data_IF_050929221875
#
_entry.id   IF_050929221875
#
_cell.length_a   1.000
_cell.length_b   1.000
_cell.length_c   1.000
_cell.angle_alpha   90.00
_cell.angle_beta   90.00
_cell.angle_gamma   90.00
#
_symmetry.space_group_name_H-M   'P 1'
#
loop_
_entity.id
_entity.type
_entity.pdbx_description
1 polymer ?
#
# COMPACT_ATOMS: atom_id res chain seq x y z
N UNK A 1 27.42 -45.73 17.13
CA UNK A 1 26.28 -45.04 16.26
C UNK A 1 26.06 -43.74 17.49
N UNK A 2 26.56 -42.66 16.37
CA UNK A 2 26.65 -41.62 17.19
C UNK A 2 25.32 -40.97 16.13
N UNK A 3 24.24 -40.79 16.55
CA UNK A 3 23.07 -39.67 15.38
C UNK A 3 23.73 -38.95 15.39
N UNK A 4 23.56 -37.86 15.35
CA UNK A 4 23.79 -36.68 14.27
C UNK A 4 22.55 -35.94 14.34
N UNK A 5 21.98 -34.70 15.22
CA UNK A 5 20.73 -34.06 14.97
C UNK A 5 21.13 -33.45 14.36
N UNK A 6 21.04 -33.07 12.75
CA UNK A 6 20.66 -32.06 11.94
C UNK A 6 20.03 -31.22 12.20
N UNK A 7 20.26 -30.11 13.00
CA UNK A 7 19.72 -28.57 13.17
C UNK A 7 19.49 -28.31 11.83
N UNK A 8 18.77 -28.11 10.83
CA UNK A 8 18.26 -27.36 9.76
C UNK A 8 17.72 -26.31 10.64
N UNK A 9 18.84 -25.15 10.37
CA UNK A 9 18.25 -23.86 10.99
C UNK A 9 17.43 -23.30 9.25
N UNK A 10 16.71 -23.09 9.66
CA UNK A 10 15.51 -22.50 8.25
C UNK A 10 15.76 -21.10 8.27
N UNK A 11 16.08 -21.13 6.90
CA UNK A 11 16.84 -19.80 6.31
C UNK A 11 15.21 -18.63 6.28
N UNK A 12 14.86 -18.53 7.28
CA UNK A 12 13.06 -18.09 7.28
C UNK A 12 13.45 -16.74 7.92
N UNK A 13 14.07 -16.55 9.33
CA UNK A 13 14.46 -15.34 9.92
C UNK A 13 14.98 -14.14 8.88
N UNK A 14 15.86 -14.76 7.46
CA UNK A 14 16.65 -13.66 7.09
C UNK A 14 15.49 -12.80 6.33
N UNK A 15 14.71 -13.56 5.47
CA UNK A 15 13.30 -12.66 4.81
C UNK A 15 11.96 -12.03 5.48
N UNK A 16 11.71 -12.11 6.54
CA UNK A 16 11.49 -11.33 7.50
C UNK A 16 11.34 -9.92 7.78
N UNK A 17 12.81 -9.66 7.61
CA UNK A 17 13.19 -8.48 8.26
C UNK A 17 13.73 -7.43 6.84
N UNK A 18 13.31 -7.77 5.17
CA UNK A 18 13.64 -7.34 4.58
C UNK A 18 11.98 -6.08 3.68
N UNK A 19 12.54 -4.80 3.39
CA UNK A 19 11.82 -4.55 2.35
C UNK A 19 12.25 -4.28 0.97
N UNK A 20 11.44 -3.89 -0.30
CA UNK A 20 12.02 -3.45 -1.29
C UNK A 20 11.48 -1.97 -1.91
N UNK A 21 12.25 -1.26 -2.08
CA UNK A 21 12.46 -0.02 -2.51
C UNK A 21 12.35 0.06 -4.14
N UNK A 22 11.26 0.72 -4.64
CA UNK A 22 11.54 1.94 -6.01
C UNK A 22 12.51 3.02 -5.46
N UNK A 23 13.36 3.24 -6.63
CA UNK A 23 14.05 4.41 -6.93
C UNK A 23 13.84 4.84 -8.61
N UNK A 24 13.93 6.37 -8.12
CA UNK A 24 13.74 7.38 -9.63
C UNK A 24 14.31 8.52 -9.33
N UNK A 25 15.01 9.09 -10.55
CA UNK A 25 15.50 10.46 -10.99
C UNK A 25 14.80 10.65 -11.85
N UNK A 26 13.26 10.11 -11.87
CA UNK A 26 12.49 10.87 -13.21
C UNK A 26 12.81 10.71 -15.01
N UNK A 27 13.97 10.15 -15.06
CA UNK A 27 14.47 9.78 -15.97
C UNK A 27 14.63 8.40 -16.02
N UNK A 28 15.65 7.63 -15.15
CA UNK A 28 15.78 5.94 -14.78
C UNK A 28 14.85 5.49 -13.56
N UNK A 29 14.47 4.59 -13.42
CA UNK A 29 14.19 3.74 -12.10
C UNK A 29 15.06 2.16 -12.20
N UNK A 30 15.08 2.38 -10.44
CA UNK A 30 15.72 1.14 -10.22
C UNK A 30 14.86 0.50 -8.88
N UNK A 31 14.97 -0.72 -8.58
CA UNK A 31 15.05 -1.77 -7.50
C UNK A 31 15.89 -1.81 -7.04
N UNK A 32 15.82 -1.69 -5.33
CA UNK A 32 16.81 -1.82 -4.06
C UNK A 32 16.28 -2.50 -3.55
N UNK A 33 16.79 -2.94 -1.78
CA UNK A 33 16.23 -3.94 -0.76
C UNK A 33 17.23 -2.99 0.36
N UNK A 34 16.30 -3.39 1.25
CA UNK A 34 16.55 -2.98 2.70
C UNK A 34 16.38 -3.97 3.47
N UNK A 35 17.88 -4.27 4.10
CA UNK A 35 17.50 -5.16 5.56
C UNK A 35 17.66 -4.07 6.76
N UNK A 36 16.05 -4.47 7.54
CA UNK A 36 15.43 -3.86 8.34
C UNK A 36 16.04 -3.99 9.63
N UNK A 37 16.89 -4.67 9.62
CA UNK A 37 17.49 -5.15 11.14
C UNK A 37 18.59 -4.58 11.46
N UNK A 38 19.34 -4.38 10.54
CA UNK A 38 20.89 -3.34 10.55
C UNK A 38 20.80 -2.50 9.15
N UNK A 39 19.37 -1.43 9.33
CA UNK A 39 19.23 -0.75 8.61
C UNK A 39 20.38 -0.27 6.95
N UNK A 40 20.73 -1.27 6.41
CA UNK A 40 21.53 -1.22 5.25
C UNK A 40 20.90 -1.61 3.71
N UNK A 41 21.25 -0.72 2.69
CA UNK A 41 20.37 -1.21 1.49
C UNK A 41 21.39 -2.10 0.62
N UNK A 42 20.81 -3.14 -0.42
CA UNK A 42 21.60 -3.66 -1.22
C UNK A 42 21.11 -2.67 -2.88
N UNK A 43 21.49 -2.38 -3.59
CA UNK A 43 20.99 -1.08 -5.03
C UNK A 43 21.08 -2.17 -5.72
N UNK A 44 20.48 -1.19 -6.96
CA UNK A 44 20.41 -1.84 -8.53
C UNK A 44 20.11 -2.85 -8.98
N UNK A 45 19.13 -3.58 -8.27
CA UNK A 45 18.63 -4.93 -8.09
C UNK A 45 17.91 -5.20 -9.85
N UNK A 46 17.68 -4.14 -10.11
CA UNK A 46 17.11 -4.82 -11.34
C UNK A 46 16.03 -3.24 -11.99
N UNK A 47 16.96 -2.54 -13.56
CA UNK A 47 16.26 -1.46 -13.88
C UNK A 47 14.52 -2.02 -14.03
N UNK A 48 14.09 -0.85 -13.71
CA UNK A 48 12.64 -0.70 -13.72
C UNK A 48 12.91 0.87 -14.78
N UNK A 49 11.30 1.18 -14.71
CA UNK A 49 10.65 2.12 -15.35
C UNK A 49 10.32 3.77 -14.09
N UNK A 50 10.97 4.32 -14.70
CA UNK A 50 11.36 5.49 -13.98
C UNK A 50 9.79 6.57 -12.45
N UNK A 51 8.82 5.84 -13.70
CA UNK A 51 7.55 5.70 -12.46
C UNK A 51 6.88 4.47 -12.35
N UNK A 52 7.34 4.18 -11.22
CA UNK A 52 6.84 2.83 -10.64
C UNK A 52 6.52 2.54 -9.41
N UNK A 53 5.49 1.82 -8.79
CA UNK A 53 5.34 1.84 -7.46
C UNK A 53 5.72 0.00 -7.10
N UNK A 54 5.92 -0.44 -6.21
CA UNK A 54 6.07 -1.85 -5.74
C UNK A 54 4.91 -1.96 -4.59
N UNK A 55 4.71 -3.25 -4.86
CA UNK A 55 3.43 -4.41 -3.75
C UNK A 55 4.59 -5.26 -3.23
N UNK A 56 4.49 -6.46 -2.12
CA UNK A 56 4.14 -7.28 -1.73
C UNK A 56 3.01 -8.13 -0.99
N UNK A 57 3.17 -9.41 -1.80
CA UNK A 57 2.14 -10.55 -1.37
C UNK A 57 3.05 -11.75 -1.50
N UNK A 58 2.74 -12.16 -0.08
CA UNK A 58 3.40 -13.37 0.52
C UNK A 58 5.18 -13.54 0.04
N UNK A 59 5.24 -13.92 -0.82
CA UNK A 59 6.91 -14.64 -0.96
C UNK A 59 7.33 -13.60 -2.63
N UNK A 60 6.11 -13.03 -2.92
CA UNK A 60 6.89 -12.11 -4.03
C UNK A 60 6.60 -10.63 -4.50
N UNK A 61 7.14 -9.90 -4.83
CA UNK A 61 7.16 -8.97 -5.48
C UNK A 61 6.73 -8.56 -6.64
N UNK A 62 5.94 -7.49 -6.87
CA UNK A 62 5.12 -7.22 -7.80
C UNK A 62 5.90 -5.47 -7.91
N UNK A 63 6.18 -5.18 -8.93
CA UNK A 63 6.79 -3.87 -9.38
C UNK A 63 6.08 -3.46 -10.39
N UNK A 64 4.99 -2.36 -10.47
CA UNK A 64 4.08 -1.72 -11.57
C UNK A 64 4.44 -0.37 -12.39
N UNK A 65 5.02 -0.82 -13.65
CA UNK A 65 5.71 0.07 -14.33
C UNK A 65 4.40 0.94 -14.74
N UNK A 66 4.20 2.26 -14.73
CA UNK A 66 3.25 2.96 -14.84
C UNK A 66 3.24 3.87 -15.93
N UNK A 67 2.35 4.63 -16.50
CA UNK A 67 2.34 5.39 -17.74
C UNK A 67 3.72 5.04 -18.70
N UNK A 68 2.71 4.39 -20.15
CA UNK A 68 4.31 4.35 -20.75
C UNK A 68 4.95 2.98 -21.11
N UNK A 69 5.56 2.47 -19.87
CA UNK A 69 5.24 1.20 -19.80
C UNK A 69 4.48 -0.18 -19.35
N UNK A 70 3.65 0.71 -18.54
CA UNK A 70 2.61 -0.34 -18.55
C UNK A 70 2.00 -1.64 -18.28
N UNK A 71 2.92 -2.44 -17.10
CA UNK A 71 2.95 -3.83 -16.65
C UNK A 71 3.24 -3.61 -15.63
N UNK A 72 3.30 -5.58 -15.24
CA UNK A 72 3.51 -5.63 -13.56
C UNK A 72 5.37 -6.87 -14.22
N UNK A 73 6.00 -6.02 -13.71
CA UNK A 73 7.07 -7.34 -13.14
C UNK A 73 6.60 -8.19 -11.92
N UNK A 74 7.33 -9.33 -11.93
CA UNK A 74 6.48 -10.04 -10.68
C UNK A 74 8.47 -11.03 -10.33
N UNK A 75 8.68 -10.87 -8.86
CA UNK A 75 9.97 -11.25 -8.28
C UNK A 75 9.66 -12.09 -7.13
N UNK A 76 10.71 -13.10 -7.30
CA UNK A 76 10.70 -13.57 -6.18
C UNK A 76 11.72 -12.68 -4.67
N UNK A 77 10.67 -12.45 -3.66
CA UNK A 77 12.09 -11.50 -2.36
C UNK A 77 13.18 -12.67 -2.16
N UNK A 78 14.00 -13.98 -2.84
CA UNK A 78 14.65 -14.60 -2.46
C UNK A 78 15.48 -14.07 -3.57
N UNK A 79 14.96 -13.60 -4.46
CA UNK A 79 16.07 -13.15 -6.16
C UNK A 79 15.36 -12.09 -6.26
N UNK A 80 15.70 -10.43 -6.06
CA UNK A 80 15.12 -9.36 -7.09
C UNK A 80 16.04 -9.19 -8.39
N UNK A 81 16.89 -9.83 -8.73
CA UNK A 81 17.58 -9.42 -9.91
C UNK A 81 17.35 -10.37 -11.19
N UNK A 82 16.27 -11.64 -10.90
CA UNK A 82 16.06 -12.59 -11.86
C UNK A 82 13.94 -11.68 -12.20
N UNK A 83 13.17 -11.55 -12.90
CA UNK A 83 11.92 -11.44 -13.13
C UNK A 83 11.72 -13.14 -13.36
N UNK A 84 10.65 -13.26 -12.23
CA UNK A 84 9.95 -14.78 -12.63
C UNK A 84 8.75 -14.65 -13.44
N UNK A 85 8.41 -13.40 -13.93
CA UNK A 85 7.70 -13.26 -15.26
C UNK A 85 7.43 -11.53 -14.96
N UNK A 86 7.09 -11.18 -16.49
CA UNK A 86 6.59 -9.62 -16.61
C UNK A 86 5.39 -9.83 -17.53
N UNK A 87 4.10 -9.56 -17.14
CA UNK A 87 3.08 -9.17 -18.03
C UNK A 87 2.19 -7.81 -18.32
N UNK A 88 1.64 -7.74 -19.69
CA UNK A 88 0.97 -6.23 -19.52
C UNK A 88 0.02 -6.16 -19.19
N UNK A 89 -0.34 -4.96 -18.97
CA UNK A 89 -1.75 -4.36 -17.95
C UNK A 89 -2.67 -3.36 -19.40
N UNK A 90 -1.97 -3.93 -20.82
CA UNK A 90 -2.73 -2.85 -21.81
C UNK A 90 -1.90 -1.56 -22.16
N UNK A 91 -1.76 -1.30 -23.40
CA UNK A 91 -0.60 -0.35 -23.59
C UNK A 91 -1.22 1.60 -23.39
N UNK A 92 -0.63 1.76 -22.37
CA UNK A 92 -1.33 3.16 -21.93
C UNK A 92 -1.86 3.21 -20.94
N UNK A 93 -2.12 1.70 -20.35
CA UNK A 93 -3.08 2.05 -19.49
C UNK A 93 -2.93 2.81 -17.69
N UNK A 94 -1.91 2.51 -17.63
CA UNK A 94 -1.04 2.98 -16.66
C UNK A 94 -1.58 2.43 -15.17
N UNK A 95 -1.09 1.44 -15.11
CA UNK A 95 -1.61 0.54 -13.59
C UNK A 95 -1.02 1.11 -12.28
N UNK A 96 -1.73 1.62 -11.22
CA UNK A 96 -1.27 2.78 -10.35
C UNK A 96 -1.48 1.41 -8.92
N UNK A 97 -2.03 0.71 -8.71
CA UNK A 97 -1.82 -0.36 -7.51
C UNK A 97 -2.65 -1.72 -8.07
N UNK A 98 -1.72 -2.56 -7.07
CA UNK A 98 -2.72 -4.13 -6.99
C UNK A 98 -3.23 -4.61 -6.29
N UNK A 99 -4.34 -4.55 -5.51
CA UNK A 99 -5.26 -5.58 -4.40
C UNK A 99 -4.82 -7.44 -4.52
N UNK A 100 -4.79 -7.73 -3.65
CA UNK A 100 -4.55 -9.33 -3.52
C UNK A 100 -5.96 -10.01 -3.11
N UNK A 101 -6.69 -11.00 -3.45
CA UNK A 101 -7.50 -11.61 -2.88
C UNK A 101 -6.95 -12.68 -2.55
N UNK A 102 -6.19 -13.57 -3.55
CA UNK A 102 -5.73 -15.05 -3.02
C UNK A 102 -4.40 -14.84 -4.40
N UNK A 103 -3.53 -16.04 -4.12
CA UNK A 103 -2.40 -16.31 -5.07
C UNK A 103 -2.69 -16.08 -6.62
N UNK A 104 -4.10 -16.37 -6.51
CA UNK A 104 -4.54 -16.50 -8.01
C UNK A 104 -5.64 -15.68 -8.56
N UNK A 105 -5.87 -14.88 -8.11
CA UNK A 105 -6.56 -13.23 -7.86
C UNK A 105 -6.14 -12.18 -7.60
N UNK A 106 -5.97 -11.48 -8.25
CA UNK A 106 -5.19 -9.91 -7.88
C UNK A 106 -6.73 -8.68 -8.54
N UNK A 107 -6.55 -7.49 -8.26
CA UNK A 107 -7.16 -6.50 -9.40
C UNK A 107 -6.31 -5.63 -9.31
N UNK A 108 -5.89 -5.02 -10.78
CA UNK A 108 -4.89 -3.94 -10.38
C UNK A 108 -6.07 -2.78 -11.15
N UNK A 109 -6.03 -1.59 -10.47
CA UNK A 109 -6.42 -0.40 -10.81
C UNK A 109 -5.68 0.29 -12.29
N UNK A 110 -6.55 0.81 -12.91
CA UNK A 110 -6.04 1.39 -14.13
C UNK A 110 -5.98 2.82 -14.59
N UNK A 111 -5.28 3.76 -14.29
CA UNK A 111 -5.88 4.90 -13.99
C UNK A 111 -5.94 5.40 -15.83
N UNK A 112 -5.76 5.40 -16.73
CA UNK A 112 -6.39 5.61 -18.11
C UNK A 112 -7.49 4.57 -18.13
N UNK A 113 -8.24 3.83 -17.53
CA UNK A 113 -9.04 3.23 -17.82
C UNK A 113 -10.56 3.32 -17.15
N UNK A 114 -11.35 2.99 -18.15
CA UNK A 114 -12.62 2.98 -17.51
C UNK A 114 -13.20 1.22 -16.44
N UNK A 115 -12.24 0.75 -16.04
CA UNK A 115 -12.40 -0.69 -15.18
C UNK A 115 -11.05 -0.92 -14.63
N UNK A 116 -11.23 -2.02 -14.04
CA UNK A 116 -10.54 -2.27 -12.98
C UNK A 116 -9.83 -3.96 -13.90
N UNK A 117 -8.60 -4.61 -14.01
CA UNK A 117 -7.95 -5.44 -14.37
C UNK A 117 -8.48 -6.49 -13.35
N UNK A 118 -9.06 -7.21 -13.51
CA UNK A 118 -8.69 -9.18 -12.73
C UNK A 118 -7.81 -9.74 -13.33
N UNK A 119 -7.20 -10.11 -12.27
CA UNK A 119 -5.65 -11.18 -12.66
C UNK A 119 -5.29 -12.16 -12.04
N UNK A 120 -4.46 -13.29 -12.47
CA UNK A 120 -4.05 -14.12 -11.58
C UNK A 120 -2.48 -13.30 -11.72
N UNK A 121 -2.21 -12.90 -10.48
CA UNK A 121 -1.36 -12.61 -10.29
C UNK A 121 0.20 -13.03 -10.23
N UNK A 122 0.36 -14.03 -10.06
CA UNK A 122 1.84 -15.24 -10.30
C UNK A 122 1.80 -15.57 -12.16
N UNK A 123 0.47 -15.54 -12.63
CA UNK A 123 1.16 -16.07 -13.66
C UNK A 123 0.81 -14.59 -15.20
N UNK A 124 0.17 -13.86 -14.64
CA UNK A 124 -0.45 -12.47 -15.43
C UNK A 124 -1.27 -12.76 -16.40
N UNK A 125 -2.51 -13.90 -16.05
CA UNK A 125 -3.44 -14.41 -17.05
C UNK A 125 -4.72 -13.34 -16.90
N UNK A 126 -5.49 -12.90 -17.53
CA UNK A 126 -6.56 -11.95 -17.47
C UNK A 126 -7.52 -12.54 -17.40
N UNK A 127 -8.24 -12.72 -16.01
CA UNK A 127 -9.64 -13.30 -15.50
C UNK A 127 -10.64 -12.79 -15.91
N UNK A 128 -10.55 -11.39 -15.82
CA UNK A 128 -11.57 -10.40 -17.02
C UNK A 128 -11.35 -8.93 -16.16
N UNK A 129 -12.30 -8.29 -15.93
CA UNK A 129 -12.54 -6.78 -16.00
C UNK A 129 -13.89 -6.23 -14.68
N UNK A 130 -13.86 -5.59 -14.20
CA UNK A 130 -14.74 -4.94 -13.84
C UNK A 130 -15.15 -3.92 -13.72
N UNK A 131 -16.07 -3.27 -14.14
CA UNK A 131 -16.80 -1.91 -15.71
C UNK A 131 -16.37 -1.21 -14.20
N UNK A 132 -16.34 0.26 -14.30
CA UNK A 132 -16.19 1.41 -13.49
C UNK A 132 -16.89 2.41 -14.25
N UNK A 133 -16.96 2.47 -15.44
CA UNK A 133 -17.66 4.26 -16.66
C UNK A 133 -18.95 4.34 -16.10
N UNK A 134 -19.69 3.68 -14.92
CA UNK A 134 -20.61 4.66 -14.32
C UNK A 134 -20.06 5.94 -13.16
N UNK A 135 -18.78 5.81 -12.85
CA UNK A 135 -18.13 6.88 -11.89
C UNK A 135 -16.67 7.36 -12.75
N UNK A 136 -17.10 7.50 -14.31
CA UNK A 136 -16.30 8.56 -14.75
C UNK A 136 -17.08 10.16 -14.70
N UNK A 137 -15.88 10.38 -14.65
CA UNK A 137 -16.24 12.48 -14.93
C UNK A 137 -16.48 12.48 -16.24
N UNK A 138 -16.73 14.45 -16.63
CA UNK A 138 -16.84 14.27 -17.81
C UNK A 138 -16.10 14.05 -19.15
N UNK A 139 -14.73 13.53 -18.78
CA UNK A 139 -13.73 13.27 -19.53
C UNK A 139 -13.91 11.93 -19.89
N UNK A 140 -15.03 11.02 -19.12
CA UNK A 140 -14.38 9.68 -19.43
C UNK A 140 -13.81 8.93 -18.77
N UNK A 141 -13.07 8.92 -17.34
CA UNK A 141 -12.64 8.37 -16.82
C UNK A 141 -12.99 8.97 -15.34
N UNK A 142 -12.66 7.85 -14.55
CA UNK A 142 -12.90 7.84 -13.20
C UNK A 142 -11.26 7.93 -12.48
N UNK A 143 -9.95 8.07 -13.23
CA UNK A 143 -8.87 7.67 -12.53
C UNK A 143 -8.58 7.14 -11.18
N UNK A 144 -9.01 5.58 -11.52
CA UNK A 144 -9.17 4.29 -9.78
C UNK A 144 -7.55 4.30 -9.87
N UNK A 145 -6.90 4.73 -8.51
CA UNK A 145 -5.36 4.41 -7.95
C UNK A 145 -5.84 3.45 -6.80
N UNK A 146 -6.05 3.89 -5.77
CA UNK A 146 -5.84 3.42 -4.43
C UNK A 146 -6.74 2.25 -4.52
N UNK A 147 -6.20 0.99 -3.70
CA UNK A 147 -7.35 -0.08 -3.59
C UNK A 147 -7.25 -0.79 -1.94
N UNK A 148 -8.08 -1.39 -1.93
CA UNK A 148 -8.58 -2.20 -0.22
C UNK A 148 -9.48 -3.23 -0.89
N UNK A 149 -8.72 -4.16 -0.24
CA UNK A 149 -9.73 -5.58 0.28
C UNK A 149 -9.69 -5.36 1.84
N UNK A 150 -11.11 -5.82 2.09
CA UNK A 150 -11.58 -6.00 3.18
C UNK A 150 -13.33 -6.87 2.94
N UNK A 151 -13.00 -8.20 3.91
CA UNK A 151 -14.59 -8.74 4.42
C UNK A 151 -15.22 -9.12 3.11
N UNK A 152 -14.64 -9.38 1.71
CA UNK A 152 -14.69 -10.13 0.75
C UNK A 152 -15.44 -8.78 -0.24
N UNK A 153 -14.94 -7.66 0.31
CA UNK A 153 -14.85 -6.84 -0.64
C UNK A 153 -13.98 -6.05 -1.30
N UNK A 154 -13.94 -5.65 -2.51
CA UNK A 154 -12.86 -4.51 -2.99
C UNK A 154 -13.21 -3.11 -2.86
N UNK A 155 -12.16 -2.28 -2.51
CA UNK A 155 -13.16 -0.62 -2.45
C UNK A 155 -11.68 -0.22 -3.55
N UNK A 156 -12.14 0.34 -4.21
CA UNK A 156 -11.41 1.57 -5.23
C UNK A 156 -11.86 3.04 -5.47
N UNK A 157 -10.85 3.74 -4.88
CA UNK A 157 -10.63 5.07 -5.28
C UNK A 157 -10.80 5.65 -6.51
N UNK A 158 -11.73 5.83 -6.92
CA UNK A 158 -12.36 6.53 -8.11
C UNK A 158 -11.99 8.32 -7.89
N UNK A 159 -10.95 8.86 -8.29
CA UNK A 159 -10.25 10.31 -8.14
C UNK A 159 -11.65 11.47 -8.59
N UNK A 160 -11.37 11.00 -10.11
CA UNK A 160 -12.36 11.77 -10.51
C UNK A 160 -12.00 13.29 -11.19
N UNK A 161 -10.61 13.24 -11.79
CA UNK A 161 -10.19 14.36 -12.40
C UNK A 161 -10.11 14.78 -13.79
N UNK A 162 -10.60 15.69 -13.69
CA UNK A 162 -11.25 16.15 -15.41
C UNK A 162 -9.87 16.41 -16.09
N UNK A 163 -9.24 15.80 -16.80
CA UNK A 163 -8.19 16.59 -17.78
C UNK A 163 -8.09 17.98 -18.92
N UNK A 164 -9.24 17.66 -19.07
CA UNK A 164 -9.96 18.83 -19.97
C UNK A 164 -9.77 20.16 -19.20
N UNK A 165 -10.04 20.32 -17.65
CA UNK A 165 -9.78 21.17 -16.84
C UNK A 165 -8.79 20.86 -16.28
N UNK A 166 -7.30 20.69 -16.60
CA UNK A 166 -6.40 20.17 -16.09
C UNK A 166 -6.08 19.47 -14.21
N UNK A 167 -6.59 18.78 -15.00
CA UNK A 167 -6.62 17.30 -13.60
C UNK A 167 -7.54 17.77 -12.45
N UNK A 168 -8.08 18.98 -12.55
CA UNK A 168 -8.94 19.60 -11.54
C UNK A 168 -10.01 18.18 -11.07
N UNK A 169 -10.36 18.59 -9.52
CA UNK A 169 -11.24 17.11 -9.16
C UNK A 169 -12.62 17.87 -9.29
N UNK A 170 -13.38 17.03 -9.61
CA UNK A 170 -14.93 17.58 -9.69
C UNK A 170 -16.08 17.63 -8.48
N UNK A 171 -17.20 17.20 -8.39
CA UNK A 171 -18.10 17.52 -7.75
C UNK A 171 -17.16 16.44 -6.09
N UNK A 172 -17.30 15.53 -6.52
CA UNK A 172 -16.59 14.10 -5.35
C UNK A 172 -15.43 13.50 -6.35
N UNK A 173 -14.67 12.99 -5.08
CA UNK A 173 -14.45 11.63 -5.47
C UNK A 173 -15.36 10.14 -4.63
N UNK A 174 -15.14 9.33 -5.20
CA UNK A 174 -15.94 7.83 -5.20
C UNK A 174 -15.13 7.06 -4.90
N UNK A 175 -15.46 6.02 -3.58
CA UNK A 175 -15.20 4.52 -4.03
C UNK A 175 -16.24 4.11 -4.23
N UNK A 176 -15.52 3.10 -5.30
CA UNK A 176 -16.20 1.83 -5.79
C UNK A 176 -16.10 0.89 -4.97
N UNK A 177 -17.74 -0.21 -5.05
CA UNK A 177 -17.32 -1.29 -4.35
C UNK A 177 -17.33 -2.26 -5.05
N UNK A 178 -16.50 -3.42 -5.03
CA UNK A 178 -16.83 -4.77 -5.30
C UNK A 178 -16.71 -5.69 -5.00
N UNK A 179 -17.84 -6.60 -5.08
CA UNK A 179 -18.18 -8.40 -4.48
C UNK A 179 -17.00 -8.83 -4.81
N UNK A 180 -16.09 -9.70 -4.16
CA UNK A 180 -14.54 -10.46 -4.98
C UNK A 180 -14.87 -11.36 -5.23
N UNK A 181 -16.20 -12.03 -5.04
CA UNK A 181 -17.10 -13.37 -5.31
C UNK A 181 -17.59 -13.42 -6.48
N UNK A 182 -18.06 -12.91 -7.05
CA UNK A 182 -18.94 -12.36 -7.92
C UNK A 182 -18.19 -11.21 -9.38
N UNK A 183 -17.03 -10.43 -9.00
CA UNK A 183 -16.46 -9.45 -10.00
C UNK A 183 -17.41 -8.45 -10.16
N UNK A 184 -18.70 -8.02 -9.48
CA UNK A 184 -19.69 -6.76 -9.76
C UNK A 184 -19.68 -6.07 -8.88
N UNK A 185 -20.27 -4.58 -9.23
CA UNK A 185 -20.58 -3.79 -8.46
C UNK A 185 -21.25 -4.01 -7.66
N UNK A 186 -21.05 -3.41 -6.24
CA UNK A 186 -22.18 -3.66 -4.96
C UNK A 186 -23.17 -1.86 -5.36
N UNK A 187 -23.83 -2.01 -4.90
CA UNK A 187 -24.55 -0.23 -4.34
C UNK A 187 -24.63 0.23 -3.37
N UNK A 188 -23.88 1.04 -3.06
CA UNK A 188 -23.87 1.45 -1.71
C UNK A 188 -24.72 2.33 -1.40
N UNK A 189 -25.97 2.83 -2.15
CA UNK A 189 -27.16 3.61 -1.40
C UNK A 189 -28.22 3.03 -2.36
N UNK A 190 -28.82 2.07 -2.17
CA UNK A 190 -30.05 1.25 -2.76
C UNK A 190 -31.19 1.94 -2.92
N UNK A 191 -31.09 3.12 -2.48
CA UNK A 191 -32.46 4.11 -2.65
C UNK A 191 -32.30 5.21 -3.93
N UNK A 192 -31.00 5.52 -4.53
CA UNK A 192 -30.91 5.77 -5.61
C UNK A 192 -31.13 5.09 -6.83
N UNK A 193 -30.96 5.52 -7.93
CA UNK A 193 -31.07 5.10 -8.75
C UNK A 193 -29.71 4.83 -9.47
N UNK A 194 -29.93 3.02 -9.87
CA UNK A 194 -28.06 2.74 -10.05
C UNK A 194 -27.41 2.79 -9.11
N UNK A 195 -25.91 2.30 -9.40
CA UNK A 195 -25.16 1.31 -8.38
C UNK A 195 -24.17 2.83 -8.49
N UNK A 196 -24.52 3.59 -7.06
CA UNK A 196 -23.65 4.28 -6.25
C UNK A 196 -22.53 3.34 -5.47
N UNK A 197 -21.62 4.58 -5.55
CA UNK A 197 -20.40 4.03 -4.72
C UNK A 197 -20.21 5.15 -3.67
N UNK A 198 -19.36 5.17 -2.68
CA UNK A 198 -19.67 5.66 -1.17
C UNK A 198 -18.63 7.05 -1.89
N UNK A 199 -19.68 8.29 -1.79
CA UNK A 199 -19.67 9.68 -2.12
C UNK A 199 -18.22 9.87 -0.91
N UNK A 200 -17.11 10.27 -1.36
CA UNK A 200 -16.32 11.21 -0.31
C UNK A 200 -16.53 12.73 -0.01
N UNK A 201 -16.24 12.77 1.19
CA UNK A 201 -16.63 14.33 1.63
C UNK A 201 -15.61 15.12 1.40
N UNK A 202 -14.07 14.50 0.75
CA UNK A 202 -12.69 15.58 -0.06
C UNK A 202 -12.34 15.05 -1.35
N UNK A 203 -11.81 15.53 -1.63
CA UNK A 203 -11.48 15.10 -3.02
C UNK A 203 -10.11 14.81 -3.32
N UNK A 204 -9.63 14.43 -4.66
CA UNK A 204 -8.24 14.08 -5.05
C UNK A 204 -7.69 13.13 -3.89
N UNK A 205 -7.80 11.99 -3.36
CA UNK A 205 -7.25 11.20 -2.55
C UNK A 205 -5.47 10.84 -3.27
N UNK A 206 -4.45 11.25 -2.23
CA UNK A 206 -3.25 11.31 -2.46
C UNK A 206 -2.47 10.11 -1.94
N UNK A 207 -3.17 9.37 -0.93
CA UNK A 207 -2.38 8.67 0.22
C UNK A 207 -3.42 7.81 0.51
N UNK A 208 -2.81 6.74 1.02
CA UNK A 208 -3.66 5.18 1.74
C UNK A 208 -3.64 4.69 2.68
N UNK A 209 -4.02 4.44 3.36
CA UNK A 209 -3.52 3.30 4.46
C UNK A 209 -4.53 2.58 5.03
N UNK A 210 -4.61 1.42 4.92
CA UNK A 210 -5.87 0.41 5.28
C UNK A 210 -5.38 -0.31 6.86
N UNK A 211 -6.01 0.06 8.33
CA UNK A 211 -5.96 -0.64 9.15
C UNK A 211 -7.68 -1.26 9.82
N UNK A 212 -7.63 -2.53 10.10
CA UNK A 212 -8.99 -3.36 10.44
C UNK A 212 -9.74 -2.74 9.15
N UNK A 213 -11.03 -2.24 9.83
CA UNK A 213 -12.15 -2.18 9.22
C UNK A 213 -12.20 -0.40 8.59
N UNK A 214 -11.04 0.34 8.87
CA UNK A 214 -10.97 1.61 7.99
C UNK A 214 -10.11 1.72 7.36
N UNK A 215 -10.28 2.80 6.27
CA UNK A 215 -9.12 3.16 5.12
C UNK A 215 -9.41 4.85 5.54
N UNK A 216 -8.14 4.81 5.71
CA UNK A 216 -7.47 6.43 5.57
C UNK A 216 -6.79 7.12 4.59
N UNK A 217 -7.57 7.90 4.18
CA UNK A 217 -7.54 9.14 2.71
C UNK A 217 -6.78 10.09 2.90
N UNK A 218 -5.61 10.61 2.65
CA UNK A 218 -5.45 11.81 2.65
C UNK A 218 -5.82 12.42 1.35
N UNK A 219 -6.54 13.80 1.33
CA UNK A 219 -7.23 14.10 0.07
C UNK A 219 -6.52 15.44 0.23
N UNK A 220 -6.07 15.62 -0.49
CA UNK A 220 -5.17 17.14 -0.92
C UNK A 220 -6.54 18.05 -1.77
N UNK A 221 -7.40 17.66 -2.12
CA UNK A 221 -8.14 18.64 -2.77
C UNK A 221 -7.37 18.93 -4.17
N UNK A 222 -6.83 20.68 -4.03
CA UNK A 222 -6.11 21.31 -4.31
C UNK A 222 -4.89 21.63 -3.91
N UNK A 223 -3.64 20.96 -4.88
CA UNK A 223 -2.30 21.53 -4.12
C UNK A 223 -2.19 23.31 -3.82
N UNK A 224 -2.90 24.12 -4.28
CA UNK A 224 -2.48 25.29 -3.61
C UNK A 224 -3.38 25.83 -3.14
N UNK A 225 -4.69 25.65 -2.49
CA UNK A 225 -5.17 25.56 -1.44
C UNK A 225 -4.29 24.61 0.00
N UNK A 226 -4.58 24.89 1.18
CA UNK A 226 -3.96 24.61 2.29
C UNK A 226 -5.27 24.59 3.13
N UNK A 227 -6.39 24.10 3.10
CA UNK A 227 -7.94 24.30 3.76
C UNK A 227 -8.59 23.36 2.96
N UNK A 228 -8.76 22.77 1.94
CA UNK A 228 -9.60 22.32 1.45
C UNK A 228 -10.07 20.49 1.46
N UNK A 229 -8.46 20.18 1.84
CA UNK A 229 -7.99 18.86 2.00
C UNK A 229 -8.16 18.30 3.23
N UNK A 230 -7.97 17.11 3.90
CA UNK A 230 -8.18 16.80 5.20
C UNK A 230 -7.42 14.87 5.02
N UNK A 231 -7.67 14.57 6.21
CA UNK A 231 -7.56 12.75 6.38
C UNK A 231 -9.50 12.32 6.50
N UNK A 232 -9.66 11.88 5.53
CA UNK A 232 -11.27 11.47 5.25
C UNK A 232 -11.08 9.75 5.35
N UNK A 233 -11.67 9.64 6.18
CA UNK A 233 -11.74 8.15 7.26
C UNK A 233 -12.80 7.16 6.53
N UNK A 234 -12.74 6.10 5.56
CA UNK A 234 -13.94 5.21 5.17
C UNK A 234 -13.98 4.16 6.13
N UNK A 235 -15.32 3.63 6.43
CA UNK A 235 -15.64 2.57 7.33
C UNK A 235 -16.20 1.75 6.35
N UNK A 236 -15.04 0.78 5.90
CA UNK A 236 -15.49 -0.70 5.19
C UNK A 236 -16.30 -1.46 5.64
N UNK A 237 -16.47 -1.75 6.77
CA UNK A 237 -17.44 -2.68 7.20
C UNK A 237 -18.89 -2.58 7.38
N UNK A 238 -19.13 -0.88 7.22
CA UNK A 238 -20.71 -0.34 7.22
C UNK A 238 -20.74 0.70 5.34
N UNK A 239 -19.54 0.41 4.57
CA UNK A 239 -19.21 1.24 3.57
C UNK A 239 -19.86 2.41 3.46
N UNK A 240 -19.07 3.25 4.21
CA UNK A 240 -19.97 4.24 4.27
C UNK A 240 -18.56 5.62 4.92
N UNK A 241 -18.37 6.75 4.62
CA UNK A 241 -17.95 7.71 4.70
C UNK A 241 -17.89 7.89 6.16
N UNK A 242 -17.06 8.53 7.08
CA UNK A 242 -16.76 9.01 8.82
C UNK A 242 -16.78 10.38 8.89
N UNK A 243 -16.38 10.92 7.27
CA UNK A 243 -16.38 12.44 6.79
C UNK A 243 -14.78 12.20 7.46
N UNK A 244 -14.02 13.91 6.84
CA UNK A 244 -12.86 14.41 7.12
C UNK A 244 -12.67 14.50 8.74
N UNK A 245 -11.56 13.60 9.16
CA UNK A 245 -11.37 13.33 10.47
C UNK A 245 -10.65 14.19 10.99
N UNK A 246 -9.57 14.99 10.23
CA UNK A 246 -8.36 15.97 10.45
C UNK A 246 -8.08 16.84 9.32
N UNK A 247 -8.54 18.33 9.39
CA UNK A 247 -8.12 18.88 8.26
C UNK A 247 -6.95 19.49 8.08
N UNK A 248 -6.57 20.10 6.81
CA UNK A 248 -5.19 20.73 6.50
C UNK A 248 -4.99 21.95 7.61
N UNK A 249 -5.58 22.52 7.82
CA UNK A 249 -5.93 23.81 8.65
C UNK A 249 -4.67 22.92 10.01
N UNK A 250 -5.22 22.33 10.50
CA UNK A 250 -4.91 21.51 11.92
C UNK A 250 -3.30 20.71 11.05
N UNK A 251 -3.52 20.18 10.58
CA UNK A 251 -2.28 19.78 9.70
C UNK A 251 -0.97 20.85 9.70
N UNK A 252 -1.50 22.29 9.24
CA UNK A 252 -0.38 22.92 8.91
C UNK A 252 0.15 22.78 7.04
N UNK A 253 -0.93 22.29 6.75
CA UNK A 253 -0.29 22.37 5.00
C UNK A 253 -0.88 20.91 4.28
N UNK A 254 -0.49 20.66 3.42
CA UNK A 254 -1.14 19.81 2.22
C UNK A 254 -0.88 18.24 2.92
N UNK A 255 -1.77 17.74 2.93
CA UNK A 255 -1.30 16.00 2.93
C UNK A 255 -1.63 15.31 1.57
N UNK A 256 -0.26 14.61 1.55
CA UNK A 256 0.04 13.71 1.00
C UNK A 256 0.27 11.89 1.81
N UNK A 257 1.35 11.19 1.49
CA UNK A 257 1.46 9.65 1.62
C UNK A 257 1.43 9.81 3.30
N UNK A 258 0.58 8.92 3.84
CA UNK A 258 0.52 8.46 4.94
C UNK A 258 0.48 6.97 5.37
N UNK A 259 0.35 6.67 6.46
CA UNK A 259 0.51 5.48 7.41
C UNK A 259 -0.14 5.84 8.88
N UNK A 260 -0.55 4.14 9.39
CA UNK A 260 -1.53 4.49 10.67
C UNK A 260 -0.26 3.26 11.44
N UNK A 261 -0.23 3.79 12.74
CA UNK A 261 0.64 2.98 14.00
C UNK A 261 -0.76 2.26 14.71
N UNK A 262 -1.85 2.62 14.51
CA UNK A 262 -3.12 2.34 15.32
C UNK A 262 -4.24 2.80 14.73
N UNK A 263 -5.56 2.89 14.93
CA UNK A 263 -6.56 2.61 13.96
C UNK A 263 -6.91 4.46 14.50
N UNK A 264 -6.02 4.85 15.29
CA UNK A 264 -6.21 6.65 15.24
C UNK A 264 -4.76 7.49 15.42
N UNK A 265 -3.52 6.64 15.64
CA UNK A 265 -2.12 7.39 15.46
C UNK A 265 -1.45 6.84 14.36
N UNK A 266 -1.14 7.61 13.55
CA UNK A 266 -0.31 7.99 12.25
C UNK A 266 0.62 8.70 12.07
N UNK A 267 1.23 8.84 10.59
CA UNK A 267 2.27 9.85 10.43
C UNK A 267 1.47 10.28 9.48
N UNK A 268 1.20 11.44 8.76
CA UNK A 268 1.43 12.03 7.36
C UNK A 268 2.55 12.76 6.51
N UNK A 269 2.59 12.70 5.32
CA UNK A 269 3.77 14.15 4.71
C UNK A 269 2.71 15.48 5.04
N UNK A 270 3.28 16.47 5.46
CA UNK A 270 2.75 17.58 4.80
C UNK A 270 3.53 18.99 4.13
N UNK A 271 3.13 19.26 3.26
CA UNK A 271 3.79 19.83 2.33
C UNK A 271 2.91 21.68 2.77
N UNK A 272 3.80 22.35 2.70
CA UNK A 272 3.75 23.95 3.01
C UNK A 272 3.31 24.95 1.56
N UNK A 273 2.69 26.39 2.16
CA UNK A 273 2.58 26.91 0.87
C UNK A 273 4.04 26.81 -0.48
N UNK A 274 5.24 26.84 0.06
CA UNK A 274 6.28 26.92 -0.83
C UNK A 274 6.75 25.23 -1.04
N UNK A 275 5.74 24.18 -0.88
CA UNK A 275 5.83 22.76 -1.48
C UNK A 275 7.18 22.07 -0.49
N UNK A 276 7.56 22.58 0.59
CA UNK A 276 8.76 21.78 2.00
C UNK A 276 8.14 21.21 2.48
N UNK A 277 8.38 19.77 1.95
CA UNK A 277 7.37 18.69 2.94
C UNK A 277 8.46 18.13 4.36
N UNK A 278 7.21 18.38 5.20
CA UNK A 278 7.46 17.77 6.50
C UNK A 278 6.78 16.38 6.42
N UNK A 279 6.75 15.86 7.55
CA UNK A 279 6.43 14.42 8.19
C UNK A 279 6.30 14.82 9.74
N UNK A 280 4.38 14.40 9.64
CA UNK A 280 4.01 14.67 11.33
C UNK A 280 3.20 13.67 11.46
N UNK A 281 3.68 13.30 12.99
CA UNK A 281 2.77 12.52 14.20
C UNK A 281 1.58 13.38 13.78
N UNK A 282 0.63 12.53 13.83
CA UNK A 282 -1.18 12.90 14.18
C UNK A 282 -1.74 11.83 14.95
N UNK A 283 -2.94 12.14 15.42
CA UNK A 283 -3.97 11.53 16.58
C UNK A 283 -5.23 12.23 15.91
N UNK A 284 -5.77 11.21 14.88
CA UNK A 284 -7.10 11.52 14.60
C UNK A 284 -8.03 11.60 15.65
N UNK A 285 -8.14 10.76 17.26
CA UNK A 285 -9.14 11.22 17.51
C UNK A 285 -8.88 11.93 19.18
N UNK A 286 -7.87 12.92 18.93
CA UNK A 286 -8.22 14.04 19.67
C UNK A 286 -7.59 14.97 18.92
N UNK A 287 -7.57 14.65 17.15
CA UNK A 287 -7.29 15.55 16.06
C UNK A 287 -6.28 16.68 16.20
N UNK A 288 -5.00 15.88 16.67
CA UNK A 288 -3.80 16.97 17.23
C UNK A 288 -3.10 16.66 16.52
N UNK A 289 -1.81 17.41 16.23
CA UNK A 289 -0.45 17.06 15.31
C UNK A 289 0.62 17.52 15.75
N UNK A 290 1.57 16.85 15.63
CA UNK A 290 3.23 16.93 16.77
C UNK A 290 3.95 18.39 16.14
N UNK A 291 4.81 18.52 15.97
CA UNK A 291 5.75 19.07 15.55
C UNK A 291 6.34 18.28 14.31
N UNK A 292 7.02 19.02 13.29
CA UNK A 292 8.00 18.19 12.24
C UNK A 292 8.72 16.99 12.96
N UNK A 293 9.21 16.14 12.49
CA UNK A 293 10.03 15.00 12.73
C UNK A 293 11.70 16.07 12.16
N UNK A 294 12.92 15.93 13.12
CA UNK A 294 13.91 16.19 12.73
C UNK A 294 14.57 16.27 12.02
N UNK A 295 15.61 16.64 10.96
CA UNK A 295 16.48 15.68 9.95
C UNK A 295 15.69 15.26 8.83
N UNK A 296 14.63 15.94 8.51
CA UNK A 296 14.46 15.93 6.41
C UNK A 296 14.92 16.95 5.98
N UNK A 297 15.74 17.09 4.83
CA UNK A 297 15.60 17.91 3.93
C UNK A 297 14.80 19.15 3.64
N UNK A 298 13.29 18.83 4.14
CA UNK A 298 12.72 19.71 3.39
C UNK A 298 12.21 19.51 1.67
N UNK A 299 13.04 18.27 1.07
CA UNK A 299 12.31 17.71 -0.32
C UNK A 299 11.41 17.05 -0.11
N UNK A 300 11.11 16.67 -1.88
CA UNK A 300 10.21 15.85 -1.53
C UNK A 300 10.00 14.30 -0.83
N UNK A 301 8.87 13.90 -0.36
CA UNK A 301 9.07 13.01 -0.11
C UNK A 301 7.55 12.08 -0.03
N UNK A 302 7.49 11.11 -1.37
CA UNK A 302 6.51 10.47 -2.10
C UNK A 302 6.05 9.93 -0.95
N UNK A 303 6.74 8.68 0.06
CA UNK A 303 6.12 7.87 0.58
C UNK A 303 6.70 7.79 2.18
N UNK A 304 5.71 6.66 2.50
CA UNK A 304 5.67 6.47 3.76
C UNK A 304 5.54 4.91 4.21
N UNK A 305 6.59 4.30 5.02
CA UNK A 305 6.30 2.82 5.22
C UNK A 305 6.46 2.74 6.44
N UNK A 306 5.54 1.84 7.49
CA UNK A 306 5.79 1.53 8.66
C UNK A 306 5.97 -0.03 8.83
N UNK A 307 7.00 -0.54 9.33
CA UNK A 307 7.10 -1.44 9.80
C UNK A 307 7.85 -2.19 11.02
N UNK A 308 6.87 -2.43 11.79
CA UNK A 308 7.03 -2.35 13.61
C UNK A 308 7.07 -1.19 14.28
N UNK A 309 8.11 -1.16 15.09
CA UNK A 309 7.99 0.22 15.73
C UNK A 309 9.07 1.04 14.90
N UNK A 310 9.11 0.97 13.30
CA UNK A 310 9.90 1.87 12.89
C UNK A 310 8.78 2.60 11.95
N UNK A 311 9.19 3.35 11.82
CA UNK A 311 8.83 4.33 10.34
C UNK A 311 9.85 4.59 9.86
N UNK A 312 9.23 4.46 8.07
CA UNK A 312 10.36 4.88 7.31
C UNK A 312 10.00 5.13 6.45
N UNK A 313 11.10 6.36 6.53
CA UNK A 313 10.50 7.70 5.40
C UNK A 313 11.33 8.46 4.06
N UNK A 314 10.77 8.16 3.17
CA UNK A 314 11.31 7.85 1.79
C UNK A 314 11.62 9.68 1.19
N UNK A 315 12.77 10.54 1.20
CA UNK A 315 13.41 11.69 1.69
C UNK A 315 13.83 11.75 0.48
N UNK A 316 13.87 12.29 -0.73
CA UNK A 316 14.47 12.62 -2.03
C UNK A 316 15.61 13.80 -1.90
N UNK A 317 15.77 14.51 -1.22
CA UNK A 317 16.32 15.39 -0.86
C UNK A 317 15.94 16.44 -1.37
N UNK A 318 16.77 17.56 -0.97
CA UNK A 318 16.22 19.22 -2.06
C UNK A 318 17.33 19.43 -2.52
N UNK A 319 16.77 20.66 -3.55
CA UNK A 319 18.24 21.35 -4.36
C UNK A 319 19.59 21.62 -3.56
N UNK A 320 18.93 22.13 -2.29
CA UNK A 320 19.72 22.81 -1.21
C UNK A 320 20.87 21.71 -0.78
N UNK A 321 19.63 20.42 -0.47
CA UNK A 321 20.62 19.40 0.35
C UNK A 321 20.53 17.80 -0.58
N UNK A 322 21.07 17.34 -1.35
CA UNK A 322 20.84 16.23 -2.53
C UNK A 322 21.39 15.54 -1.70
N UNK A 323 22.40 15.48 -0.33
CA UNK A 323 23.15 14.74 0.00
C UNK A 323 21.95 14.02 1.43
N UNK A 324 21.09 14.37 1.34
CA UNK A 324 20.34 13.96 2.49
C UNK A 324 19.14 13.27 1.85
N UNK A 325 19.54 12.30 0.56
CA UNK A 325 18.34 11.96 -0.07
C UNK A 325 18.95 10.59 0.14
N UNK A 326 17.51 9.76 0.78
CA UNK A 326 17.71 8.16 1.43
C UNK A 326 16.43 8.44 1.73
N UNK A 327 16.73 6.56 2.66
CA UNK A 327 15.73 6.31 3.69
C UNK A 327 15.81 6.69 5.30
N UNK A 328 15.01 6.85 5.69
CA UNK A 328 14.74 8.01 7.16
C UNK A 328 14.45 7.03 7.67
N UNK A 329 14.49 6.37 8.78
CA UNK A 329 14.10 5.44 10.24
C UNK A 329 13.87 5.99 11.08
N UNK A 330 12.61 6.45 11.64
CA UNK A 330 12.57 6.74 12.98
C UNK A 330 11.82 5.82 14.10
N UNK A 331 12.24 5.69 15.39
CA UNK A 331 11.14 5.06 16.09
C UNK A 331 9.84 6.39 16.79
N UNK A 332 8.66 5.21 16.08
CA UNK A 332 7.28 5.59 16.34
C UNK A 332 6.81 5.44 18.16
N UNK A 333 7.61 5.52 18.94
CA UNK A 333 7.57 5.69 20.41
C UNK A 333 8.19 7.24 20.84
N UNK A 334 9.38 7.54 19.85
CA UNK A 334 9.80 8.60 20.74
C UNK A 334 10.20 10.24 19.48
N UNK A 335 8.98 9.40 18.42
CA UNK A 335 10.04 10.33 17.01
C UNK A 335 11.09 10.52 16.39
N UNK A 336 12.19 9.65 17.20
CA UNK A 336 13.47 10.29 17.19
C UNK A 336 14.09 9.35 15.68
N UNK A 337 14.72 9.83 14.96
CA UNK A 337 15.60 9.69 14.12
C UNK A 337 16.81 8.72 14.77
N UNK A 338 16.52 7.46 14.28
CA UNK A 338 17.39 6.70 14.54
C UNK A 338 18.10 5.77 13.56
N UNK A 339 18.19 5.69 12.41
CA UNK A 339 18.89 5.69 11.22
C UNK A 339 18.99 6.75 9.85
N UNK A 340 19.60 6.14 8.75
CA UNK A 340 19.59 7.30 7.57
C UNK A 340 20.28 8.67 7.91
N UNK A 341 20.51 9.32 6.09
CA UNK A 341 19.46 8.50 4.92
C UNK A 341 19.85 7.37 4.57
N UNK A 342 19.49 6.28 4.52
CA UNK A 342 20.18 5.10 3.79
C UNK A 342 20.33 4.87 2.53
N UNK A 343 20.72 5.11 1.91
CA UNK A 343 21.62 5.26 0.45
C UNK A 343 20.78 3.93 -0.49
N UNK A 344 19.86 4.55 -1.21
CA UNK A 344 19.33 3.35 -2.11
C UNK A 344 19.48 3.56 -3.81
N UNK A 345 20.73 4.18 -3.81
CA UNK A 345 21.08 4.14 -5.05
C UNK A 345 20.73 5.52 -6.01
N UNK A 346 19.16 5.35 -6.38
CA UNK A 346 18.79 6.55 -6.75
C UNK A 346 17.62 7.26 -5.46
N UNK A 347 16.84 8.10 -5.73
CA UNK A 347 16.28 8.73 -4.61
C UNK A 347 15.12 8.11 -4.46
N UNK A 348 14.65 7.63 -3.37
CA UNK A 348 13.65 6.31 -3.14
C UNK A 348 12.40 7.18 -3.30
N UNK A 349 11.18 6.74 -3.82
CA UNK A 349 9.49 6.60 -4.05
C UNK A 349 8.62 6.26 -3.42
N UNK A 350 8.89 4.63 -3.33
CA UNK A 350 7.96 3.53 -2.57
C UNK A 350 8.62 2.63 -2.18
N UNK A 351 7.91 1.95 -1.28
CA UNK A 351 8.27 0.43 -0.22
C UNK A 351 7.29 -0.01 -0.23
N UNK A 352 7.96 -0.92 -0.14
CA UNK A 352 6.81 -2.26 0.10
C UNK A 352 8.10 -3.37 0.94
N UNK A 353 6.93 -3.94 1.86
CA UNK A 353 7.60 -4.21 3.19
C UNK A 353 7.49 -5.86 3.25
N UNK A 354 7.84 -6.83 3.38
CA UNK A 354 7.53 -7.97 2.93
C UNK A 354 6.60 -8.35 4.62
N UNK A 355 5.44 -8.24 4.43
CA UNK A 355 4.42 -8.90 5.17
C UNK A 355 4.76 -9.92 6.12
N UNK A 356 4.76 -10.29 7.43
CA UNK A 356 5.00 -11.44 7.62
C UNK A 356 3.92 -12.60 6.91
N UNK A 357 4.35 -13.62 7.26
CA UNK A 357 3.22 -14.55 6.46
C UNK A 357 1.94 -15.17 7.20
N UNK A 358 2.19 -14.40 8.67
CA UNK A 358 0.95 -14.60 9.53
C UNK A 358 0.34 -13.30 9.26
N UNK A 359 0.42 -12.21 8.61
CA UNK A 359 -0.48 -10.42 8.63
C UNK A 359 -1.32 -11.26 7.04
N UNK A 360 -2.61 -11.68 7.82
CA UNK A 360 -3.60 -12.52 6.80
C UNK A 360 -4.45 -11.42 6.44
N UNK A 361 -4.40 -9.80 7.75
CA UNK A 361 -5.45 -8.86 6.58
C UNK A 361 -4.26 -7.75 5.71
N UNK A 362 -3.27 -7.79 5.99
CA UNK A 362 -2.22 -7.20 5.13
C UNK A 362 -1.97 -5.60 5.99
N UNK A 363 -2.22 -5.67 7.07
CA UNK A 363 -2.14 -4.18 7.11
C UNK A 363 -0.64 -4.01 8.47
N UNK A 364 0.53 -4.98 7.56
CA UNK A 364 1.91 -5.21 7.69
C UNK A 364 2.03 -5.24 9.56
N UNK A 365 0.87 -5.79 10.35
CA UNK A 365 1.11 -5.86 11.91
C UNK A 365 0.40 -7.53 12.51
N UNK A 366 1.06 -8.23 12.50
CA UNK A 366 0.59 -9.52 12.83
C UNK A 366 -0.16 -9.57 14.57
N UNK A 367 -1.17 -8.90 14.03
CA UNK A 367 -2.23 -8.68 15.56
C UNK A 367 -3.43 -9.95 16.26
N UNK A 368 -4.28 -9.60 17.07
CA UNK A 368 -5.30 -10.71 17.39
C UNK A 368 -6.25 -10.67 16.10
N UNK A 369 -6.63 -9.63 14.75
CA UNK A 369 -7.22 -9.66 14.41
C UNK A 369 -6.65 -11.34 13.02
N UNK A 370 -5.24 -10.65 12.65
CA UNK A 370 -4.84 -12.20 12.02
C UNK A 370 -4.86 -13.78 12.64
N UNK A 371 -5.21 -13.09 13.96
CA UNK A 371 -5.29 -14.64 15.46
C UNK A 371 -6.35 -15.29 14.86
N UNK A 372 -7.92 -14.29 14.93
CA UNK A 372 -9.04 -14.42 14.73
C UNK A 372 -9.31 -14.99 13.31
N UNK A 373 -8.33 -14.78 12.18
CA UNK A 373 -8.54 -15.30 10.93
C UNK A 373 -7.91 -16.49 10.94
N UNK A 374 -6.73 -17.15 11.51
CA UNK A 374 -6.04 -17.88 11.43
C UNK A 374 -7.14 -19.33 12.25
N UNK A 375 -7.83 -18.65 13.58
CA UNK A 375 -8.38 -19.50 14.50
C UNK A 375 -9.21 -20.17 13.89
N UNK A 376 -10.35 -19.20 12.68
CA UNK A 376 -11.30 -19.81 11.94
C UNK A 376 -10.69 -20.51 10.73
N UNK A 377 -9.68 -21.17 10.56
CA UNK A 377 -9.62 -22.03 9.62
C UNK A 377 -8.56 -22.79 10.01
N UNK A 378 -8.42 -23.24 11.30
CA UNK A 378 -7.62 -23.62 11.83
C UNK A 378 -8.34 -25.68 11.97
N UNK A 379 -7.37 -26.63 11.51
CA UNK A 379 -7.94 -27.85 11.17
C UNK A 379 -8.44 -28.28 9.73
N UNK A 380 -8.11 -27.20 8.79
CA UNK A 380 -8.56 -27.10 7.28
C UNK A 380 -7.08 -27.90 7.17
N UNK A 381 -7.92 -28.83 5.72
CA UNK A 381 -6.64 -29.49 4.70
C UNK A 381 -6.61 -29.29 3.57
N UNK A 382 -5.78 -29.74 2.60
CA UNK A 382 -5.94 -29.34 1.04
C UNK A 382 -6.96 -30.01 0.31
N UNK A 383 -7.25 -30.74 1.54
CA UNK A 383 -8.70 -31.91 0.30
C UNK A 383 -10.09 -31.32 0.64
N UNK A 384 -10.52 -30.41 1.18
CA UNK A 384 -11.14 -29.64 1.83
C UNK A 384 -11.64 -28.78 0.84
N UNK A 385 -13.24 -28.31 0.48
CA UNK A 385 -13.43 -27.71 -0.31
C UNK A 385 -13.47 -26.07 -0.08
N UNK A 386 -13.62 -25.90 1.53
CA UNK A 386 -12.63 -24.57 1.90
C UNK A 386 -11.43 -24.18 2.34
N UNK A 387 -10.65 -24.91 1.85
CA UNK A 387 -8.86 -24.93 2.43
C UNK A 387 -8.51 -23.74 1.74
N UNK A 388 -8.51 -22.90 2.81
CA UNK A 388 -7.75 -21.28 2.76
C UNK A 388 -6.23 -21.92 2.74
N UNK A 389 -5.45 -22.18 1.85
CA UNK A 389 -3.97 -22.17 1.65
C UNK A 389 -3.35 -20.90 1.97
N UNK A 390 -3.98 -19.81 2.44
CA UNK A 390 -3.02 -18.72 3.10
C UNK A 390 -3.02 -19.16 4.58
N UNK A 391 -3.38 -19.51 5.12
CA UNK A 391 -3.54 -19.91 6.77
C UNK A 391 -2.13 -21.49 6.54
N UNK A 392 -1.85 -22.35 5.71
CA UNK A 392 -0.85 -23.13 6.16
C UNK A 392 0.63 -22.70 5.87
N UNK A 393 0.68 -21.85 6.38
CA UNK A 393 2.21 -20.89 6.95
C UNK A 393 4.07 -22.00 6.18
N UNK A 394 3.61 -23.47 6.92
CA UNK A 394 4.47 -24.01 6.38
C UNK A 394 4.30 -25.46 5.04
N UNK A 395 3.28 -24.98 4.88
CA UNK A 395 2.93 -25.44 3.75
C UNK A 395 2.84 -27.04 3.22
N UNK A 396 2.42 -27.77 4.49
CA UNK A 396 2.59 -29.03 4.76
C UNK A 396 0.78 -29.49 3.95
N UNK A 397 0.25 -28.45 3.46
CA UNK A 397 -1.36 -29.26 3.08
C UNK A 397 -2.10 -29.20 4.43
N UNK A 398 -1.63 -28.73 5.55
CA UNK A 398 -2.88 -28.62 6.36
C UNK A 398 -2.83 -27.36 7.45
N UNK A 399 -3.87 -26.75 7.68
CA UNK A 399 -3.88 -25.93 8.84
C UNK A 399 -3.88 -26.26 10.32
N UNK A 400 -2.58 -26.42 10.91
CA UNK A 400 -2.59 -27.19 11.97
C UNK A 400 -1.43 -26.74 12.95
N UNK A 401 -0.79 -26.96 14.45
CA UNK A 401 -0.08 -26.39 15.26
C UNK A 401 1.30 -25.95 14.62
N UNK A 402 1.44 -26.46 13.83
CA UNK A 402 3.13 -26.22 13.57
C UNK A 402 2.86 -24.79 12.62
N UNK A 403 1.87 -24.68 11.77
CA UNK A 403 1.12 -23.04 11.37
C UNK A 403 1.44 -22.00 13.04
N UNK A 404 0.36 -22.83 13.77
CA UNK A 404 0.24 -21.71 14.77
C UNK A 404 1.38 -21.52 15.43
N UNK A 405 2.86 -22.37 15.26
CA UNK A 405 4.27 -21.82 15.99
C UNK A 405 4.83 -20.91 15.12
N UNK A 406 4.60 -20.78 13.41
CA UNK A 406 4.53 -20.22 12.56
C UNK A 406 4.26 -18.31 13.13
N UNK A 407 2.79 -18.76 12.98
CA UNK A 407 1.90 -17.79 13.79
C UNK A 407 2.24 -17.11 14.64
N UNK A 408 2.65 -17.39 15.88
CA UNK A 408 3.15 -17.04 17.33
C UNK A 408 4.42 -16.51 17.31
N UNK A 409 5.10 -16.87 16.23
CA UNK A 409 6.82 -16.18 16.15
C UNK A 409 7.15 -14.97 15.95
N UNK A 410 5.46 -14.63 15.02
CA UNK A 410 5.27 -13.51 14.33
C UNK A 410 4.49 -12.45 15.22
N UNK A 411 3.56 -13.08 16.33
CA UNK A 411 2.56 -11.84 17.01
C UNK A 411 3.42 -11.03 17.81
N UNK A 412 2.80 -10.09 17.96
CA UNK A 412 2.77 -8.99 18.81
C UNK A 412 4.37 -8.41 18.01
N UNK A 413 5.19 -9.10 16.76
CA UNK A 413 6.49 -9.03 16.32
C UNK A 413 6.50 -7.58 15.76
N UNK A 414 5.68 -6.62 15.85
CA UNK A 414 5.52 -5.31 15.57
C UNK A 414 6.32 -4.37 16.38
#
# INVERSE_FOLDING_TARGET
MRWLLLVLFLATDALANQAVVTTTDYSSGGLSSLDLGNNTAATDHLTIHSDAVVRTYRDKVYVLNRLGQDNVIVLNISDLTTPLIQYSTGNGSNPHDIAFVSEEKAYISLYERTHLLVVNPVTGDSLGTVDLSTFADADGLPETSQLAVYGGHLFAACLRLNRENRWAPTESSVIAVVDVGSDMLLDADPVAEGVQGIAMASKNPAGAARRGSKWYLSAVNTYTGLTDGGIEVIDLAAMRTEGVVLDEATAGGNLSSLVMISESVGYAVVADANFVNAVKRLDLATQSVSRSLDGLSGGFVPGLGVFGRRLYVLDQGSFGDPASAGVKVYDVSTDALVAGPIDTGLPPSTIAFLGSVADFDGDCVVDFSDFVAFASAFGGTAGDDDFDSRFDLNGNGEIDFQDFLVFASEFGGG
#
